data_IF_240500557151
#
_entry.id   IF_240500557151
#
_cell.length_a   1.000
_cell.length_b   1.000
_cell.length_c   1.000
_cell.angle_alpha   90.00
_cell.angle_beta   90.00
_cell.angle_gamma   90.00
#
_symmetry.space_group_name_H-M   'P 1'
#
loop_
_entity.id
_entity.type
_entity.pdbx_description
1 polymer ?
#
# COMPACT_ATOMS: atom_id res chain seq x y z
N UNK A 1 27.58 -13.51 23.85
CA UNK A 1 26.10 -14.08 23.80
C UNK A 1 25.56 -13.12 22.85
N UNK A 2 25.57 -13.24 21.18
CA UNK A 2 25.13 -12.49 20.40
C UNK A 2 23.27 -12.06 20.67
N UNK A 3 23.30 -11.16 21.36
CA UNK A 3 21.83 -10.64 21.13
C UNK A 3 20.85 -11.38 20.21
N UNK A 4 19.95 -12.06 20.41
CA UNK A 4 18.69 -12.19 19.38
C UNK A 4 18.41 -11.10 18.50
N UNK A 5 18.42 -10.69 17.51
CA UNK A 5 18.10 -9.70 16.39
C UNK A 5 16.55 -9.56 16.70
N UNK A 6 16.16 -8.30 16.72
CA UNK A 6 14.60 -7.72 16.82
C UNK A 6 14.15 -8.31 15.47
N UNK A 7 12.57 -9.02 15.84
CA UNK A 7 12.09 -9.33 14.76
C UNK A 7 10.64 -8.34 14.37
N UNK A 8 10.60 -8.27 12.96
CA UNK A 8 9.26 -7.05 12.39
C UNK A 8 8.36 -8.35 12.19
N UNK A 9 7.21 -8.36 12.54
CA UNK A 9 6.10 -8.95 12.09
C UNK A 9 4.77 -9.17 11.39
N UNK A 10 4.25 -9.70 11.08
CA UNK A 10 3.14 -9.18 10.11
C UNK A 10 2.24 -8.63 10.96
N UNK A 11 1.10 -8.08 10.47
CA UNK A 11 0.01 -7.10 11.08
C UNK A 11 -1.36 -7.79 9.99
N UNK A 12 -1.85 -8.59 11.33
CA UNK A 12 -3.16 -9.28 10.45
C UNK A 12 -4.17 -8.90 11.55
N UNK A 13 -5.39 -8.72 11.56
CA UNK A 13 -6.59 -8.72 12.17
C UNK A 13 -5.94 -7.91 13.49
N UNK A 14 -5.53 -6.74 12.92
CA UNK A 14 -5.22 -6.04 14.19
C UNK A 14 -3.87 -6.24 15.44
N UNK A 15 -3.24 -7.22 14.87
CA UNK A 15 -2.44 -8.11 15.85
C UNK A 15 -1.03 -8.49 15.26
N UNK A 16 -0.05 -7.88 15.99
CA UNK A 16 1.19 -8.55 15.28
C UNK A 16 1.54 -10.04 15.26
N UNK A 17 1.97 -10.97 14.17
CA UNK A 17 2.11 -12.27 13.91
C UNK A 17 3.28 -12.57 13.62
N UNK A 18 4.01 -13.51 13.96
CA UNK A 18 5.21 -14.45 13.47
C UNK A 18 4.29 -15.03 11.94
N UNK A 19 5.24 -15.41 10.88
CA UNK A 19 4.71 -15.86 9.72
C UNK A 19 4.58 -17.25 10.50
N UNK A 20 3.59 -17.87 9.38
CA UNK A 20 3.77 -19.10 9.71
C UNK A 20 4.11 -20.37 9.45
N UNK A 21 4.70 -19.82 8.06
CA UNK A 21 6.37 -20.79 7.84
C UNK A 21 7.36 -20.86 8.85
N UNK A 22 7.50 -19.81 9.94
CA UNK A 22 8.48 -19.45 10.73
C UNK A 22 9.60 -19.01 10.38
N UNK A 23 9.59 -18.32 8.88
CA UNK A 23 10.86 -18.24 8.22
C UNK A 23 11.14 -16.89 8.33
N UNK A 24 12.76 -15.76 8.24
CA UNK A 24 12.62 -14.77 8.16
C UNK A 24 14.04 -14.45 7.38
N UNK A 25 13.87 -13.35 6.81
CA UNK A 25 15.15 -12.76 5.97
C UNK A 25 15.60 -11.60 6.77
N UNK A 26 17.17 -11.15 7.16
CA UNK A 26 17.81 -10.12 7.72
C UNK A 26 17.54 -9.50 6.93
N UNK A 27 17.17 -8.34 7.45
CA UNK A 27 17.28 -6.77 7.26
C UNK A 27 18.31 -6.12 7.26
N UNK A 28 19.50 -5.90 6.35
CA UNK A 28 20.38 -5.42 6.55
C UNK A 28 20.61 -3.48 6.42
N UNK A 29 21.17 -3.29 7.47
CA UNK A 29 21.82 -1.77 7.75
C UNK A 29 22.70 -1.27 6.06
N UNK A 30 22.06 -0.98 5.13
CA UNK A 30 22.90 -0.79 4.00
C UNK A 30 24.53 0.45 4.65
N UNK A 31 24.32 0.97 5.56
CA UNK A 31 25.29 2.07 5.61
C UNK A 31 26.50 0.83 6.68
N UNK A 32 26.10 -0.19 7.32
CA UNK A 32 27.25 -0.83 7.74
C UNK A 32 27.47 -2.54 7.05
N UNK A 33 26.39 -2.53 6.29
CA UNK A 33 26.09 -3.89 6.01
C UNK A 33 26.12 -5.34 6.94
N UNK A 34 25.43 -4.55 7.62
CA UNK A 34 25.32 -5.86 8.97
C UNK A 34 23.69 -6.03 9.10
N UNK A 35 22.68 -7.28 9.52
CA UNK A 35 21.93 -7.31 9.77
C UNK A 35 21.20 -6.18 10.96
N UNK A 36 19.88 -5.66 11.40
CA UNK A 36 20.19 -5.29 12.14
C UNK A 36 18.49 -5.40 13.08
N UNK A 37 17.77 -6.02 12.06
CA UNK A 37 16.69 -6.40 12.46
C UNK A 37 16.21 -7.83 11.51
N UNK A 38 15.13 -9.02 11.75
CA UNK A 38 14.52 -9.50 10.96
C UNK A 38 13.32 -9.35 10.50
N UNK A 39 12.62 -9.59 8.78
CA UNK A 39 11.75 -9.56 8.36
C UNK A 39 10.95 -10.71 8.11
N UNK A 40 9.46 -10.68 8.11
CA UNK A 40 9.22 -12.59 7.56
C UNK A 40 9.33 -12.48 6.49
N UNK A 41 9.39 -14.02 5.86
CA UNK A 41 9.05 -14.15 4.47
C UNK A 41 7.96 -14.95 4.44
N UNK A 42 7.15 -14.36 4.29
CA UNK A 42 5.31 -15.14 4.59
C UNK A 42 5.01 -16.04 3.50
N UNK A 43 4.22 -16.54 3.86
CA UNK A 43 3.57 -17.56 2.26
C UNK A 43 2.22 -17.43 2.08
N UNK A 44 1.63 -18.14 1.43
CA UNK A 44 0.25 -18.38 1.08
C UNK A 44 -0.62 -18.22 2.43
N UNK A 45 -0.50 -18.89 3.36
CA UNK A 45 -1.16 -19.00 4.54
C UNK A 45 -1.43 -17.47 5.31
N UNK A 46 -0.16 -16.70 5.45
CA UNK A 46 -0.19 -15.48 5.76
C UNK A 46 -1.16 -14.98 4.94
N UNK A 47 -1.16 -14.70 4.00
CA UNK A 47 -1.72 -13.87 3.01
C UNK A 47 -3.31 -14.42 3.27
N UNK A 48 -3.34 -15.76 3.16
CA UNK A 48 -4.98 -15.78 3.27
C UNK A 48 -5.76 -15.50 4.60
N UNK A 49 -5.11 -15.87 5.49
CA UNK A 49 -5.07 -15.20 6.64
C UNK A 49 -5.29 -13.48 6.80
N UNK A 50 -4.94 -13.24 6.00
CA UNK A 50 -4.93 -11.25 5.71
C UNK A 50 -6.07 -11.39 5.23
N UNK A 51 -6.24 -11.53 3.96
CA UNK A 51 -7.40 -11.75 3.02
C UNK A 51 -8.78 -12.33 4.21
N UNK A 52 -8.47 -13.08 4.62
CA UNK A 52 -10.10 -13.17 5.64
C UNK A 52 -10.58 -12.11 6.60
N UNK A 53 -9.18 -11.55 7.01
CA UNK A 53 -9.33 -10.78 8.18
C UNK A 53 -9.90 -9.76 7.62
N UNK A 54 -9.10 -9.25 6.10
CA UNK A 54 -9.97 -7.82 5.37
C UNK A 54 -11.28 -8.09 4.80
N UNK A 55 -11.59 -9.29 4.30
CA UNK A 55 -13.23 -9.51 4.05
C UNK A 55 -14.27 -9.50 5.62
N UNK A 56 -13.75 -9.88 6.43
CA UNK A 56 -14.51 -9.79 7.84
C UNK A 56 -14.89 -8.35 7.96
N UNK A 57 -14.09 -7.30 8.14
CA UNK A 57 -13.70 -6.47 8.12
C UNK A 57 -14.56 -5.41 7.23
N UNK A 58 -14.23 -5.57 5.40
CA UNK A 58 -15.33 -4.92 5.02
C UNK A 58 -16.31 -4.51 5.02
N UNK A 59 -16.87 -5.79 5.88
CA UNK A 59 -18.46 -6.04 5.69
C UNK A 59 -19.06 -4.67 6.74
N UNK A 60 -18.58 -4.28 7.59
CA UNK A 60 -18.69 -2.95 8.47
C UNK A 60 -17.74 -1.77 7.94
N UNK A 61 -16.66 -1.70 7.81
CA UNK A 61 -15.79 -0.66 7.18
C UNK A 61 -16.48 0.17 6.41
N UNK A 62 -17.21 -0.61 5.34
CA UNK A 62 -17.77 0.04 3.56
C UNK A 62 -18.69 0.91 4.37
N UNK A 63 -19.17 0.63 5.28
CA UNK A 63 -20.32 1.34 5.33
C UNK A 63 -20.17 2.54 6.77
N UNK A 64 -19.25 2.55 7.57
CA UNK A 64 -18.53 3.19 8.02
C UNK A 64 -18.55 4.74 7.79
N UNK A 65 -19.45 6.13 8.18
CA UNK A 65 -19.16 6.75 7.71
C UNK A 65 -18.14 7.82 7.35
N UNK A 66 -18.15 8.43 6.53
CA UNK A 66 -16.71 9.09 6.06
C UNK A 66 -15.92 9.70 6.81
N UNK A 67 -16.61 10.75 7.79
CA UNK A 67 -16.43 11.45 8.51
C UNK A 67 -15.53 10.59 9.75
N UNK A 68 -16.20 9.72 9.90
CA UNK A 68 -15.63 8.67 11.13
C UNK A 68 -14.32 8.07 10.57
N UNK A 69 -14.25 8.23 8.82
CA UNK A 69 -12.52 7.29 9.00
C UNK A 69 -11.91 8.45 8.74
N UNK A 70 -12.00 9.56 7.95
CA UNK A 70 -11.30 10.61 7.83
C UNK A 70 -10.79 11.13 9.59
N UNK A 71 -11.73 11.09 10.62
CA UNK A 71 -11.25 11.42 11.75
C UNK A 71 -9.60 9.74 12.66
N UNK A 72 -10.64 9.07 12.10
CA UNK A 72 -9.32 8.20 12.26
C UNK A 72 -7.25 8.28 11.46
N UNK A 73 -7.79 8.58 9.90
CA UNK A 73 -6.42 8.80 9.22
C UNK A 73 -5.79 9.81 9.93
N UNK A 74 -7.10 11.21 10.55
CA UNK A 74 -5.99 12.38 10.80
C UNK A 74 -5.55 11.85 12.21
N UNK A 75 -6.13 10.92 13.08
CA UNK A 75 -5.40 10.54 14.02
C UNK A 75 -4.23 9.66 13.64
N UNK A 76 -4.21 9.18 13.19
CA UNK A 76 -3.01 8.16 11.88
C UNK A 76 -1.81 9.15 11.80
N UNK A 77 -2.08 10.69 11.47
CA UNK A 77 -1.31 11.36 10.77
C UNK A 77 -0.65 12.32 12.12
N UNK A 78 -1.49 12.77 12.65
CA UNK A 78 -0.91 13.02 14.22
C UNK A 78 -0.17 12.35 14.88
N UNK A 79 -0.09 10.99 15.07
CA UNK A 79 0.58 10.10 15.60
C UNK A 79 2.20 9.94 14.98
N UNK A 80 1.91 9.65 13.84
CA UNK A 80 3.17 9.70 12.75
C UNK A 80 4.24 10.89 13.17
N UNK A 81 3.32 12.09 12.90
CA UNK A 81 4.15 13.40 13.35
C UNK A 81 4.25 13.77 14.67
N UNK A 82 3.65 13.37 15.76
CA UNK A 82 4.38 13.16 17.15
C UNK A 82 5.57 12.12 17.49
N UNK A 83 5.55 10.80 16.28
CA UNK A 83 6.71 10.06 16.48
C UNK A 83 7.87 10.58 15.79
N UNK A 84 8.08 11.81 14.74
CA UNK A 84 8.85 11.91 13.95
C UNK A 84 10.22 11.24 13.80
N UNK A 85 10.52 11.36 14.98
CA UNK A 85 12.03 11.28 15.08
C UNK A 85 12.45 9.45 14.74
N UNK A 86 11.33 9.07 15.68
CA UNK A 86 11.42 7.16 15.67
C UNK A 86 11.35 6.87 14.21
N UNK A 87 10.52 7.45 13.23
CA UNK A 87 10.34 7.33 11.79
C UNK A 87 11.55 7.22 10.97
N UNK A 88 11.71 8.74 11.61
CA UNK A 88 12.91 9.49 10.46
C UNK A 88 14.50 8.49 10.85
N UNK A 89 14.11 7.93 12.43
CA UNK A 89 15.65 6.68 12.09
C UNK A 89 15.28 6.01 11.25
N UNK A 90 13.90 5.06 11.40
CA UNK A 90 13.59 3.72 10.95
C UNK A 90 13.92 4.03 9.16
N UNK A 91 13.20 4.84 9.06
CA UNK A 91 13.72 5.63 7.28
C UNK A 91 15.12 5.74 6.78
N UNK A 92 15.56 5.89 7.98
CA UNK A 92 17.14 6.03 7.20
C UNK A 92 18.45 4.74 7.32
N UNK A 93 17.73 4.34 8.75
CA UNK A 93 18.57 2.92 8.71
C UNK A 93 18.38 1.54 7.83
N UNK A 94 17.21 2.00 7.30
CA UNK A 94 16.41 0.88 6.34
C UNK A 94 16.70 0.95 4.78
N UNK A 95 16.86 2.46 4.57
CA UNK A 95 17.29 2.92 3.56
C UNK A 95 19.06 3.68 3.28
N UNK A 96 19.53 3.66 4.25
CA UNK A 96 20.92 4.21 3.76
C UNK A 96 21.02 5.52 4.02
N UNK A 97 19.64 6.36 4.01
CA UNK A 97 19.87 7.97 2.96
C UNK A 97 20.12 8.64 4.54
N UNK A 98 20.88 10.09 4.33
CA UNK A 98 20.51 10.91 5.28
C UNK A 98 19.38 11.62 6.23
N UNK A 99 19.30 11.09 7.49
CA UNK A 99 18.30 11.27 8.08
C UNK A 99 17.38 12.26 8.37
N UNK A 100 18.27 13.74 8.19
CA UNK A 100 18.01 15.26 8.04
C UNK A 100 17.06 15.18 6.16
N UNK A 101 17.00 14.27 5.48
CA UNK A 101 16.08 13.81 4.23
C UNK A 101 14.91 13.41 4.98
N UNK A 102 15.55 12.33 5.54
CA UNK A 102 13.91 11.18 6.23
C UNK A 102 13.01 12.08 7.40
N UNK A 103 13.79 13.18 7.97
CA UNK A 103 13.24 13.81 8.57
C UNK A 103 12.29 15.15 8.26
N UNK A 104 13.08 15.48 7.30
CA UNK A 104 11.93 16.82 6.07
C UNK A 104 11.44 16.27 5.32
N UNK A 105 11.70 15.20 4.23
CA UNK A 105 10.74 14.90 3.27
C UNK A 105 9.75 13.81 3.69
N UNK A 106 10.69 12.77 3.71
CA UNK A 106 9.64 11.21 3.41
C UNK A 106 8.64 11.09 4.40
N UNK A 107 8.94 11.42 5.96
CA UNK A 107 8.13 11.17 6.83
C UNK A 107 7.54 12.12 6.87
N UNK A 108 7.18 13.81 6.96
CA UNK A 108 6.23 14.72 6.91
C UNK A 108 5.46 14.54 5.24
N UNK A 109 5.98 14.30 4.39
CA UNK A 109 5.11 13.24 3.09
C UNK A 109 4.17 12.38 3.50
N UNK A 110 4.64 11.48 4.37
CA UNK A 110 4.00 10.21 4.48
C UNK A 110 2.50 10.90 5.47
N UNK A 111 2.58 11.74 6.23
CA UNK A 111 1.85 12.83 7.06
C UNK A 111 0.81 13.12 6.39
N UNK A 112 1.47 14.36 5.52
CA UNK A 112 0.57 14.58 4.46
C UNK A 112 -0.46 13.98 3.56
N UNK A 113 0.19 12.86 3.21
CA UNK A 113 -0.84 11.87 2.33
C UNK A 113 -2.31 11.73 3.33
N UNK A 114 -1.56 10.90 4.32
CA UNK A 114 -2.84 10.59 5.50
C UNK A 114 -4.12 11.44 5.72
N UNK A 115 -3.52 12.78 5.78
CA UNK A 115 -4.08 14.37 6.52
C UNK A 115 -5.24 14.59 4.77
N UNK A 116 -4.08 14.45 3.37
CA UNK A 116 -4.93 14.85 2.34
C UNK A 116 -5.56 13.63 2.29
N UNK A 117 -5.70 12.55 2.42
CA UNK A 117 -7.04 11.78 1.98
C UNK A 117 -8.02 11.84 2.96
N UNK A 118 -8.24 11.95 4.38
CA UNK A 118 -8.53 12.39 5.25
C UNK A 118 -9.90 13.60 4.70
N UNK A 119 -9.03 14.61 4.58
CA UNK A 119 -9.94 15.59 4.09
C UNK A 119 -10.69 15.73 2.97
N UNK A 120 -9.92 14.82 1.91
CA UNK A 120 -10.48 14.80 0.40
C UNK A 120 -11.93 14.06 0.49
N UNK A 121 -12.32 13.02 1.36
CA UNK A 121 -13.38 12.50 1.09
C UNK A 121 -14.74 12.45 1.95
N UNK A 122 -14.01 14.03 2.65
CA UNK A 122 -15.56 14.72 3.19
C UNK A 122 -15.93 15.65 1.51
N UNK A 123 -15.36 16.19 0.88
CA UNK A 123 -15.37 16.75 -0.45
C UNK A 123 -15.43 16.68 -1.41
N UNK A 124 -16.10 14.77 -1.68
CA UNK A 124 -16.31 14.23 -2.69
C UNK A 124 -17.46 14.62 -3.30
N UNK A 125 -17.40 15.08 -4.63
CA UNK A 125 -18.82 15.20 -5.12
C UNK A 125 -18.90 13.99 -5.93
N UNK A 126 -20.40 14.03 -6.31
CA UNK A 126 -21.21 13.00 -7.14
C UNK A 126 -21.70 14.04 -8.02
N UNK A 127 -21.82 13.13 -9.17
CA UNK A 127 -22.57 14.04 -10.71
C UNK A 127 -23.88 13.62 -10.76
N UNK A 128 -25.04 14.38 -10.86
CA UNK A 128 -26.10 14.24 -11.40
C UNK A 128 -26.73 15.20 -12.33
N UNK A 129 -27.57 14.76 -13.23
CA UNK A 129 -28.20 15.56 -14.35
C UNK A 129 -29.69 14.74 -14.99
N UNK A 130 -30.12 15.67 -15.49
CA UNK A 130 -31.58 15.21 -15.85
C UNK A 130 -31.62 15.09 -17.12
N UNK A 131 -32.12 14.22 -17.53
CA UNK A 131 -32.91 13.77 -19.34
C UNK A 131 -34.44 14.18 -19.21
N UNK A 132 -34.52 15.17 -19.71
CA UNK A 132 -35.87 16.05 -19.50
C UNK A 132 -37.11 15.21 -20.29
N UNK A 133 -38.16 14.85 -18.98
CA UNK A 133 -39.27 13.62 -19.36
C UNK A 133 -38.92 12.56 -19.02
N UNK A 134 -37.70 12.08 -19.12
CA UNK A 134 -36.95 10.26 -18.89
C UNK A 134 -36.55 10.11 -17.84
N UNK A 135 -35.39 10.32 -17.26
CA UNK A 135 -34.65 9.81 -16.51
C UNK A 135 -33.76 11.23 -15.42
N UNK A 136 -33.55 10.81 -14.07
CA UNK A 136 -32.57 11.14 -13.41
C UNK A 136 -31.40 10.21 -13.50
N UNK A 137 -30.25 10.64 -13.65
CA UNK A 137 -28.89 10.25 -13.70
C UNK A 137 -28.24 10.73 -12.41
N UNK A 138 -27.65 9.25 -12.01
CA UNK A 138 -26.38 10.05 -10.69
C UNK A 138 -25.15 9.27 -10.93
N UNK A 139 -24.36 9.69 -10.66
CA UNK A 139 -23.00 8.45 -10.19
C UNK A 139 -23.01 8.38 -8.60
N UNK A 140 -22.72 6.95 -8.48
CA UNK A 140 -22.85 6.46 -7.20
C UNK A 140 -21.66 5.80 -6.76
N UNK A 141 -20.61 6.20 -5.85
CA UNK A 141 -19.30 5.92 -5.78
C UNK A 141 -19.00 4.52 -4.64
N UNK A 142 -18.52 3.86 -4.85
CA UNK A 142 -18.73 2.95 -3.73
C UNK A 142 -17.39 2.11 -3.55
N UNK A 143 -16.95 1.61 -1.94
CA UNK A 143 -15.44 0.70 -1.91
C UNK A 143 -16.05 -0.54 -2.76
N UNK A 144 -14.86 -0.44 -3.26
CA UNK A 144 -14.80 -1.98 -4.29
C UNK A 144 -14.26 -3.38 -3.65
N UNK A 145 -14.39 -3.53 -2.41
CA UNK A 145 -13.35 -4.34 -1.62
C UNK A 145 -12.51 -4.46 -0.94
N UNK A 146 -11.59 -5.70 -1.41
CA UNK A 146 -9.98 -5.57 -0.66
C UNK A 146 -9.21 -5.08 -1.32
N UNK A 147 -8.19 -3.84 -0.82
CA UNK A 147 -7.03 -3.64 -2.14
C UNK A 147 -5.94 -4.22 -1.73
N UNK A 148 -4.84 -4.80 -2.73
CA UNK A 148 -3.56 -5.40 -2.62
C UNK A 148 -2.80 -4.21 -3.01
N UNK A 149 -1.71 -3.75 -2.19
CA UNK A 149 -1.00 -2.57 -1.87
C UNK A 149 0.05 -3.03 -1.69
N UNK A 150 1.30 -2.62 -2.74
CA UNK A 150 2.53 -3.15 -3.10
C UNK A 150 3.74 -1.57 -3.42
N UNK A 151 4.40 -1.87 -2.40
CA UNK A 151 5.19 -0.53 -2.47
C UNK A 151 6.63 -0.87 -2.73
N UNK A 152 7.91 -0.69 -3.28
CA UNK A 152 9.21 -0.45 -3.12
C UNK A 152 9.97 0.71 -2.27
N UNK A 153 11.55 0.23 -2.38
CA UNK A 153 12.27 0.28 -1.02
C UNK A 153 12.46 1.90 -1.19
N UNK A 154 12.36 2.89 -1.79
CA UNK A 154 13.39 4.04 -2.58
C UNK A 154 12.40 5.18 -1.31
N UNK A 155 11.22 4.86 -1.40
CA UNK A 155 10.36 6.02 -0.53
C UNK A 155 9.84 5.10 0.35
N UNK A 156 9.86 4.34 1.13
CA UNK A 156 9.20 3.06 2.13
C UNK A 156 7.62 3.91 2.67
N UNK A 157 7.61 4.47 3.47
CA UNK A 157 6.60 5.04 4.21
C UNK A 157 5.85 6.46 3.34
N UNK A 158 6.33 6.48 2.31
CA UNK A 158 6.00 7.56 2.28
C UNK A 158 5.03 7.44 0.51
N UNK A 159 5.33 6.28 0.10
CA UNK A 159 4.89 5.35 -0.99
C UNK A 159 4.04 4.74 -0.78
N UNK A 160 4.14 3.73 0.56
CA UNK A 160 3.29 2.87 1.26
C UNK A 160 1.98 3.86 1.49
N UNK A 161 2.18 5.02 2.59
CA UNK A 161 1.23 6.10 3.33
C UNK A 161 0.31 6.27 1.42
N UNK A 162 0.64 6.80 0.24
CA UNK A 162 -0.48 7.03 -0.51
C UNK A 162 -0.87 5.90 -1.32
N UNK A 163 -0.96 4.80 -0.78
CA UNK A 163 -1.72 3.63 -1.73
C UNK A 163 -2.39 3.40 0.20
N UNK A 164 -1.94 3.26 1.05
CA UNK A 164 -3.03 2.96 2.06
C UNK A 164 -4.24 4.06 2.68
N UNK A 165 -3.77 5.18 2.66
CA UNK A 165 -4.27 6.54 2.54
C UNK A 165 -5.97 6.23 2.06
N UNK A 166 -5.82 6.24 0.80
CA UNK A 166 -6.63 6.41 0.10
C UNK A 166 -7.68 5.17 -0.48
N UNK A 167 -6.77 3.96 -0.38
CA UNK A 167 -7.77 2.66 0.09
C UNK A 167 -9.00 2.56 1.37
N UNK A 168 -8.18 3.21 2.44
CA UNK A 168 -8.75 2.98 3.64
C UNK A 168 -10.08 4.06 4.09
N UNK A 169 -9.41 5.03 2.89
CA UNK A 169 -10.32 6.25 3.20
C UNK A 169 -11.81 6.30 3.12
N UNK A 170 -11.50 5.72 1.07
CA UNK A 170 -13.12 5.41 0.62
C UNK A 170 -13.59 4.40 0.97
N UNK A 171 -13.23 3.84 1.95
CA UNK A 171 -13.95 2.49 2.58
C UNK A 171 -13.61 0.74 2.16
N UNK A 172 -12.47 0.78 0.93
CA UNK A 172 -12.02 -0.83 0.63
C UNK A 172 -11.55 -0.86 2.37
N UNK A 173 -11.09 -2.44 2.43
CA UNK A 173 -9.70 -2.95 3.28
C UNK A 173 -8.65 -2.89 2.34
N UNK A 174 -7.34 -3.11 3.66
CA UNK A 174 -6.14 -3.28 2.57
C UNK A 174 -5.46 -4.25 3.10
N UNK A 175 -4.47 -4.70 2.09
CA UNK A 175 -3.77 -5.95 2.28
C UNK A 175 -2.46 -5.28 1.62
N UNK A 176 -1.46 -5.08 2.66
CA UNK A 176 -0.59 -4.26 2.42
C UNK A 176 1.29 -5.12 2.19
N UNK A 177 1.83 -5.01 1.29
CA UNK A 177 3.16 -5.31 0.91
C UNK A 177 4.07 -4.15 1.19
N UNK A 178 4.98 -3.70 2.00
CA UNK A 178 5.91 -3.05 2.02
C UNK A 178 6.89 -3.78 1.34
N UNK A 179 8.40 -3.62 0.66
CA UNK A 179 9.71 -3.76 0.55
C UNK A 179 10.52 -4.75 1.70
N UNK A 180 10.50 -5.97 1.37
CA UNK A 180 11.22 -6.29 2.34
C UNK A 180 12.87 -5.65 2.67
N UNK A 181 13.47 -5.06 1.64
CA UNK A 181 14.68 -4.14 2.17
C UNK A 181 14.25 -3.07 2.90
N UNK A 182 12.78 -2.66 3.65
CA UNK A 182 12.79 -1.30 4.17
C UNK A 182 11.31 -1.91 4.87
N UNK A 183 11.39 -2.69 5.65
CA UNK A 183 10.13 -3.10 6.36
C UNK A 183 9.87 -1.72 7.56
N UNK A 184 10.83 -1.75 8.38
CA UNK A 184 10.27 -0.91 9.63
C UNK A 184 9.50 0.15 9.96
N UNK A 185 9.23 1.34 8.86
CA UNK A 185 8.83 2.38 9.02
C UNK A 185 6.78 1.74 8.75
N UNK A 186 7.00 0.71 7.99
CA UNK A 186 5.81 -0.27 8.09
C UNK A 186 4.86 -0.98 9.15
N UNK A 187 6.24 -1.26 9.71
CA UNK A 187 6.03 -2.04 10.82
C UNK A 187 5.43 -0.99 12.18
N UNK A 188 5.90 0.04 12.22
CA UNK A 188 5.71 1.27 12.48
C UNK A 188 4.81 2.22 12.59
N UNK A 189 4.23 1.60 11.55
CA UNK A 189 2.61 2.79 11.32
C UNK A 189 1.63 1.50 11.31
N UNK A 190 1.93 0.03 11.48
CA UNK A 190 0.66 -0.78 12.25
C UNK A 190 0.71 -0.10 13.42
N UNK A 191 1.70 -0.49 14.39
CA UNK A 191 1.46 0.45 15.62
C UNK A 191 0.82 1.50 16.03
N UNK A 192 1.12 2.39 15.14
CA UNK A 192 0.15 3.86 15.12
C UNK A 192 -0.90 3.87 14.68
N UNK A 193 -1.51 3.04 13.94
CA UNK A 193 -3.10 2.24 13.57
C UNK A 193 -3.57 1.90 14.75
N UNK A 194 -2.69 0.56 15.53
CA UNK A 194 -3.17 0.17 17.00
C UNK A 194 -3.87 1.34 17.67
N UNK A 195 -2.72 2.39 17.88
CA UNK A 195 -2.92 3.28 18.86
C UNK A 195 -4.20 4.40 18.34
N UNK A 196 -4.03 4.66 17.07
CA UNK A 196 -5.32 5.29 16.60
C UNK A 196 -6.67 4.99 16.78
N UNK A 197 -6.68 3.83 16.97
CA UNK A 197 -7.87 2.66 16.86
C UNK A 197 -8.68 2.59 15.98
N UNK A 198 -7.67 1.92 14.62
CA UNK A 198 -8.13 2.01 13.65
C UNK A 198 -8.75 0.59 13.82
N UNK A 199 -10.09 -0.62 13.21
CA UNK A 199 -10.84 -1.83 13.44
C UNK A 199 -9.69 -2.61 12.93
N UNK A 200 -9.72 -3.64 13.42
CA UNK A 200 -8.96 -4.95 13.02
C UNK A 200 -9.43 -5.25 11.58
N UNK A 201 -8.46 -5.69 11.21
CA UNK A 201 -8.71 -6.01 9.60
C UNK A 201 -8.94 -5.26 8.63
N UNK A 202 -8.83 -3.64 9.05
CA UNK A 202 -9.51 -2.63 7.48
C UNK A 202 -8.09 -2.48 7.40
N UNK A 203 -6.54 -2.31 7.67
CA UNK A 203 -5.13 -2.41 7.27
C UNK A 203 -4.50 -3.98 7.79
N UNK A 204 -3.88 -4.58 6.72
CA UNK A 204 -3.36 -5.92 6.81
C UNK A 204 -2.04 -5.81 6.47
N UNK A 205 -0.56 -5.57 7.15
CA UNK A 205 0.77 -6.35 6.68
C UNK A 205 0.99 -7.14 6.34
N UNK A 206 1.69 -7.76 5.14
CA UNK A 206 2.38 -8.96 5.25
C UNK A 206 3.58 -8.84 4.83
N UNK A 207 4.67 -9.03 5.02
CA UNK A 207 5.91 -8.81 4.72
C UNK A 207 6.55 -10.17 4.13
N UNK A 208 7.68 -10.10 3.58
CA UNK A 208 7.77 -10.89 2.44
C UNK A 208 8.39 -10.53 1.08
N UNK A 209 8.96 -11.48 0.26
CA UNK A 209 9.48 -11.08 -1.48
C UNK A 209 8.44 -10.83 -1.99
N UNK A 210 9.18 -9.90 -3.01
CA UNK A 210 8.11 -9.78 -4.23
C UNK A 210 7.03 -10.96 -5.47
N UNK A 211 8.34 -11.75 -5.71
CA UNK A 211 7.81 -12.96 -6.23
C UNK A 211 7.20 -14.00 -5.58
N UNK A 212 7.51 -14.06 -3.81
CA UNK A 212 6.58 -14.85 -2.92
C UNK A 212 5.02 -14.04 -2.99
N UNK A 213 4.95 -13.25 -1.82
CA UNK A 213 3.84 -12.79 -0.89
C UNK A 213 3.34 -12.01 -1.85
N UNK A 214 3.98 -11.11 -3.06
CA UNK A 214 3.66 -10.12 -3.93
C UNK A 214 2.62 -10.59 -5.52
N UNK A 215 3.37 -11.77 -5.53
CA UNK A 215 2.54 -12.45 -6.36
C UNK A 215 1.27 -13.39 -5.78
N UNK A 216 1.53 -13.62 -4.64
CA UNK A 216 -0.04 -13.96 -3.97
C UNK A 216 -1.26 -13.02 -3.76
N UNK A 217 -0.70 -12.30 -3.37
CA UNK A 217 -1.86 -10.80 -3.36
C UNK A 217 -2.35 -10.21 -4.92
N UNK A 218 -0.80 -10.50 -6.20
CA UNK A 218 -1.49 -10.17 -7.15
C UNK A 218 -2.62 -11.07 -7.93
N UNK A 219 -2.34 -12.30 -7.55
CA UNK A 219 -3.41 -13.52 -8.25
C UNK A 219 -4.23 -13.78 -7.44
N UNK A 220 -4.66 -13.49 -6.13
CA UNK A 220 -5.85 -13.60 -5.19
C UNK A 220 -7.10 -13.13 -5.57
N UNK A 221 -8.24 -14.07 -5.72
CA UNK A 221 -9.44 -14.28 -6.25
C UNK A 221 -10.46 -12.72 -5.57
N UNK A 222 -10.06 -12.80 -4.35
CA UNK A 222 -10.85 -12.00 -3.41
C UNK A 222 -10.40 -10.59 -3.32
N UNK A 223 -9.12 -10.26 -3.86
CA UNK A 223 -8.29 -8.74 -3.89
C UNK A 223 -8.83 -8.20 -5.07
N UNK A 224 -9.86 -7.32 -5.00
CA UNK A 224 -10.88 -6.44 -6.14
C UNK A 224 -9.85 -5.41 -6.78
N UNK A 225 -9.13 -4.99 -5.89
CA UNK A 225 -7.90 -4.06 -6.83
C UNK A 225 -6.34 -4.27 -6.53
N UNK A 226 -5.40 -3.69 -7.08
CA UNK A 226 -3.93 -3.78 -6.71
C UNK A 226 -3.81 -2.49 -7.10
N UNK A 227 -3.02 -1.64 -6.10
CA UNK A 227 -1.89 -0.57 -6.60
C UNK A 227 -0.57 -1.11 -6.41
N UNK A 228 0.25 -1.02 -7.05
CA UNK A 228 1.54 -1.24 -7.52
C UNK A 228 2.49 -0.50 -8.03
N UNK A 229 3.81 -0.18 -7.27
CA UNK A 229 5.06 0.79 -7.08
C UNK A 229 6.00 -0.28 -7.31
N UNK A 230 7.03 0.00 -8.44
CA UNK A 230 8.01 -0.51 -8.86
C UNK A 230 8.78 -0.42 -10.02
N UNK A 231 9.47 -1.63 -10.56
CA UNK A 231 10.06 -1.82 -11.92
C UNK A 231 8.95 -1.69 -12.79
N UNK A 232 9.22 -1.49 -13.73
CA UNK A 232 8.37 -1.86 -15.06
C UNK A 232 8.32 -3.14 -15.59
N UNK A 233 9.33 -3.75 -15.66
CA UNK A 233 9.11 -5.12 -15.77
C UNK A 233 8.13 -6.52 -14.93
N UNK A 234 8.30 -5.78 -13.32
CA UNK A 234 7.33 -6.28 -12.47
C UNK A 234 5.95 -6.01 -12.96
N UNK A 235 5.90 -4.74 -12.89
CA UNK A 235 4.73 -4.14 -13.37
C UNK A 235 3.66 -4.58 -14.27
N UNK A 236 4.40 -4.64 -15.42
CA UNK A 236 3.92 -5.68 -16.68
C UNK A 236 3.73 -7.10 -16.15
N UNK A 237 3.88 -7.82 -15.40
CA UNK A 237 3.56 -9.18 -14.81
C UNK A 237 2.43 -8.98 -14.26
N UNK A 238 2.32 -8.10 -13.10
CA UNK A 238 1.21 -7.67 -12.12
C UNK A 238 0.42 -7.83 -12.98
N UNK A 239 0.22 -6.80 -13.87
CA UNK A 239 -1.02 -6.35 -15.11
C UNK A 239 -1.51 -7.69 -16.00
N UNK A 240 -0.33 -8.49 -16.43
CA UNK A 240 -0.63 -9.88 -16.86
C UNK A 240 -2.24 -11.06 -15.66
N UNK A 241 -1.17 -10.65 -14.28
CA UNK A 241 -1.69 -12.01 -13.50
C UNK A 241 -2.84 -11.37 -13.28
N UNK A 242 -3.55 -10.36 -12.71
CA UNK A 242 -4.77 -9.41 -12.66
C UNK A 242 -6.14 -9.34 -13.62
N UNK A 243 -5.33 -9.68 -14.79
CA UNK A 243 -6.88 -9.87 -15.86
C UNK A 243 -7.74 -8.89 -16.23
N UNK A 244 -7.59 -7.71 -16.05
CA UNK A 244 -8.45 -6.83 -16.44
C UNK A 244 -8.62 -6.08 -15.36
N UNK A 245 -8.93 -4.53 -15.47
CA UNK A 245 -9.00 -3.35 -14.57
C UNK A 245 -7.89 -3.05 -13.71
N UNK A 246 -7.32 -2.65 -13.98
CA UNK A 246 -6.01 -1.95 -13.54
C UNK A 246 -6.39 -0.48 -13.26
N UNK A 247 -7.07 0.15 -12.09
CA UNK A 247 -7.39 1.27 -11.69
C UNK A 247 -6.17 1.82 -11.02
N UNK A 248 -5.42 3.32 -12.00
CA UNK A 248 -4.17 3.82 -11.86
C UNK A 248 -4.92 4.77 -11.41
N UNK A 249 -4.58 5.42 -9.91
CA UNK A 249 -4.34 6.88 -10.20
C UNK A 249 -3.18 7.36 -10.27
N UNK A 250 -3.45 8.23 -11.00
CA UNK A 250 -1.95 9.03 -11.93
C UNK A 250 -2.12 10.16 -10.67
N UNK A 251 -0.77 10.28 -9.79
CA UNK A 251 -0.06 11.36 -9.73
C UNK A 251 0.97 11.26 -9.83
N UNK A 252 2.07 12.39 -10.90
CA UNK A 252 3.16 12.55 -11.15
C UNK A 252 3.92 12.09 -10.60
N UNK A 253 4.76 11.48 -10.51
CA UNK A 253 6.07 11.54 -9.00
C UNK A 253 7.39 12.11 -10.32
N UNK A 254 7.87 12.72 -10.01
CA UNK A 254 9.18 12.95 -10.30
C UNK A 254 10.04 12.20 -9.73
N UNK A 255 10.55 11.29 -11.02
CA UNK A 255 11.52 10.10 -10.42
C UNK A 255 12.68 11.33 -10.68
N UNK A 256 13.66 10.90 -8.92
CA UNK A 256 15.16 11.64 -9.35
C UNK A 256 15.91 10.27 -9.50
N UNK A 257 16.63 10.41 -10.47
CA UNK A 257 17.68 9.54 -11.23
C UNK A 257 18.68 9.39 -10.32
N UNK A 258 19.44 8.32 -9.66
CA UNK A 258 20.44 8.06 -9.04
C UNK A 258 20.91 6.62 -9.39
N UNK A 259 22.19 6.71 -10.36
CA UNK A 259 22.87 5.72 -11.04
C UNK A 259 21.74 4.72 -11.97
N UNK A 260 21.97 5.30 -13.26
CA UNK A 260 21.71 4.07 -14.16
C UNK A 260 20.17 3.41 -15.01
N UNK A 261 19.19 2.92 -13.86
CA UNK A 261 17.80 2.58 -13.54
C UNK A 261 16.67 3.39 -13.59
N UNK A 262 15.91 3.75 -14.74
CA UNK A 262 14.57 4.12 -14.41
C UNK A 262 13.60 3.72 -13.61
N UNK A 263 13.50 4.02 -12.45
CA UNK A 263 12.38 3.67 -11.95
C UNK A 263 10.72 4.29 -12.74
N UNK A 264 10.08 3.15 -13.39
CA UNK A 264 9.03 3.53 -14.17
C UNK A 264 8.14 3.99 -13.42
N UNK A 265 7.44 4.86 -12.95
CA UNK A 265 5.89 4.63 -12.67
C UNK A 265 5.30 4.20 -13.67
N UNK A 266 4.26 3.11 -13.79
CA UNK A 266 3.56 2.88 -14.61
C UNK A 266 2.14 3.41 -14.64
N UNK A 267 1.95 4.68 -14.43
CA UNK A 267 0.28 5.31 -14.47
C UNK A 267 -0.26 4.23 -15.90
N UNK A 268 -0.80 3.64 -15.16
CA UNK A 268 -2.21 2.82 -16.25
C UNK A 268 -3.59 3.96 -16.00
N UNK A 269 -3.24 4.73 -17.34
CA UNK A 269 -4.57 6.01 -17.44
C UNK A 269 -5.77 4.29 -17.48
N UNK A 270 -7.17 4.96 -17.44
CA UNK A 270 -8.38 4.45 -17.30
C UNK A 270 -8.64 3.85 -18.54
N UNK A 271 -7.91 2.64 -19.01
CA UNK A 271 -8.13 1.97 -20.36
C UNK A 271 -9.29 1.62 -20.26
N UNK A 272 -10.48 2.01 -20.21
CA UNK A 272 -11.84 1.08 -20.81
C UNK A 272 -11.55 0.16 -21.92
N UNK A 273 -11.24 -0.58 -21.98
CA UNK A 273 -11.51 -1.29 -22.66
C UNK A 273 -11.80 -3.03 -22.37
N UNK A 274 -12.73 -3.50 -23.00
CA UNK A 274 -13.25 -5.27 -23.72
C UNK A 274 -12.10 -5.76 -24.30
N UNK A 275 -10.55 -6.41 -23.21
CA UNK A 275 -10.75 -7.62 -24.61
C UNK A 275 -10.92 -8.82 -24.70
N UNK A 276 -11.96 -8.67 -25.42
CA UNK A 276 -12.71 -9.81 -25.96
C UNK A 276 -10.83 -11.14 -26.34
N UNK A 277 -11.45 -12.55 -25.47
CA UNK A 277 -10.38 -13.12 -26.02
C UNK A 277 -9.96 -13.84 -27.84
N UNK A 278 -10.39 -12.96 -28.53
CA UNK A 278 -9.60 -13.28 -29.63
C UNK A 278 -8.98 -12.74 -30.89
N UNK A 279 -8.25 -11.38 -29.95
CA UNK A 279 -6.75 -10.73 -30.67
C UNK A 279 -5.72 -11.06 -30.19
N UNK A 280 -4.55 -11.22 -31.06
CA UNK A 280 -3.26 -11.72 -30.66
C UNK A 280 -2.75 -10.79 -30.15
N UNK A 281 -1.44 -10.43 -29.50
CA UNK A 281 -1.15 -9.50 -28.70
C UNK A 281 -0.33 -8.82 -29.96
N UNK A 282 -0.82 -7.55 -30.72
CA UNK A 282 0.07 -6.27 -31.07
C UNK A 282 1.16 -5.69 -30.44
N UNK A 283 2.30 -6.08 -30.86
CA UNK A 283 3.25 -5.49 -30.13
C UNK A 283 3.14 -3.62 -30.37
N UNK A 284 3.13 -3.25 -29.31
CA UNK A 284 3.31 -1.79 -29.44
C UNK A 284 5.16 -0.99 -29.78
N UNK A 285 5.42 -0.80 -30.67
CA UNK A 285 6.52 -0.61 -30.81
C UNK A 285 6.14 0.99 -31.22
N UNK A 286 6.82 2.05 -30.71
CA UNK A 286 6.91 3.72 -30.79
C UNK A 286 6.05 4.32 -30.13
N UNK A 287 6.84 5.07 -29.76
CA UNK A 287 6.19 6.84 -29.37
C UNK A 287 5.99 7.62 -28.39
N UNK A 288 7.18 8.14 -27.39
CA UNK A 288 6.65 9.08 -26.48
C UNK A 288 6.87 8.67 -25.02
#
# INVERSE_FOLDING_TARGET
MQSELPRIRNFIDGRFVEPKNGKYLDNIDPATGQPYSQVPDSGKEDVDLAVAAAEKAFAQWSKTPGQKRSQLLLRIADLIERDLEKFARAESVDTGKPITLARSLDIPRAVSNFRFFATSILHTENEAHVTDGVAFNYTLRQPRGIAGLISPWNLPLYLLSWKIAPAIAVGNTAIAKPSELTPMTAFLLCEACVEAGLPSGVLNVVHGTGPNVGALITAHPKIATISFTGGTVTGGEVVLLVGGVVTGVDFGVVGATVGGEVAGVVSLGCVSGVVSDDDPPSLFTDGW
#
